data_IF_120279177704
#
_entry.id   IF_120279177704
#
_cell.length_a   1.000
_cell.length_b   1.000
_cell.length_c   1.000
_cell.angle_alpha   90.00
_cell.angle_beta   90.00
_cell.angle_gamma   90.00
#
_symmetry.space_group_name_H-M   'P 1'
#
loop_
_entity.id
_entity.type
_entity.pdbx_description
1 polymer ?
#
# COMPACT_ATOMS: atom_id res chain seq x y z
N UNK A 1 -71.62 -49.81 -0.63
CA UNK A 1 -71.42 -48.66 -0.71
C UNK A 1 -70.90 -48.16 0.88
N UNK A 2 -71.43 -48.25 2.39
CA UNK A 2 -70.28 -48.24 3.27
C UNK A 2 -69.07 -48.32 3.64
N UNK A 3 -67.87 -49.60 3.12
CA UNK A 3 -66.77 -49.68 3.25
C UNK A 3 -66.14 -49.10 1.88
N UNK A 4 -66.70 -48.21 0.95
CA UNK A 4 -66.05 -47.17 -0.27
C UNK A 4 -66.27 -45.92 0.29
N UNK A 5 -67.21 -45.41 0.90
CA UNK A 5 -67.27 -44.63 2.18
C UNK A 5 -66.61 -44.46 3.13
N UNK A 6 -66.02 -45.45 3.83
CA UNK A 6 -65.28 -45.44 4.99
C UNK A 6 -64.01 -45.55 4.57
N UNK A 7 -63.39 -46.09 3.37
CA UNK A 7 -62.43 -46.21 2.63
C UNK A 7 -62.02 -44.82 2.20
N UNK A 8 -62.62 -44.35 1.38
CA UNK A 8 -62.47 -42.52 0.63
C UNK A 8 -62.21 -41.48 2.08
N UNK A 9 -62.68 -41.59 3.68
CA UNK A 9 -62.98 -41.01 4.48
C UNK A 9 -61.23 -40.84 4.84
N UNK A 10 -60.71 -42.88 5.50
CA UNK A 10 -58.93 -42.58 5.68
C UNK A 10 -58.34 -42.40 4.86
N UNK A 11 -58.66 -42.09 3.50
CA UNK A 11 -57.70 -41.96 2.29
C UNK A 11 -57.87 -39.89 2.77
N UNK A 12 -58.87 -39.53 2.44
CA UNK A 12 -58.48 -37.83 2.76
C UNK A 12 -58.24 -37.48 4.35
N UNK A 13 -58.38 -38.03 5.63
CA UNK A 13 -57.89 -38.19 6.35
C UNK A 13 -56.48 -37.92 6.44
N UNK A 14 -55.65 -39.28 5.93
CA UNK A 14 -54.82 -39.44 5.65
C UNK A 14 -53.87 -38.29 5.30
N UNK A 15 -54.39 -37.81 3.55
CA UNK A 15 -53.93 -36.60 3.27
C UNK A 15 -54.14 -35.16 3.27
N UNK A 16 -55.22 -34.90 4.54
CA UNK A 16 -55.22 -33.75 5.20
C UNK A 16 -54.27 -33.46 6.41
N UNK A 17 -53.46 -34.39 7.04
CA UNK A 17 -52.64 -34.85 8.31
C UNK A 17 -51.09 -34.57 7.15
N UNK A 18 -51.29 -35.32 6.04
CA UNK A 18 -49.81 -34.52 5.25
C UNK A 18 -49.42 -33.26 5.20
N UNK A 19 -50.77 -32.66 4.52
CA UNK A 19 -50.88 -31.48 3.85
C UNK A 19 -50.81 -30.58 5.24
N UNK A 20 -51.39 -30.64 6.45
CA UNK A 20 -50.92 -29.97 7.59
C UNK A 20 -49.76 -29.77 8.32
N UNK A 21 -49.10 -31.45 8.17
CA UNK A 21 -47.84 -31.79 8.40
C UNK A 21 -46.53 -30.78 7.33
N UNK A 22 -46.85 -31.21 6.22
CA UNK A 22 -46.12 -30.06 5.27
C UNK A 22 -46.07 -28.73 5.82
N UNK A 23 -47.43 -28.25 6.33
CA UNK A 23 -47.64 -26.92 6.19
C UNK A 23 -46.90 -26.22 7.13
N UNK A 24 -46.64 -26.58 8.32
CA UNK A 24 -46.03 -26.74 9.73
C UNK A 24 -44.72 -26.89 9.09
N UNK A 25 -44.18 -27.53 8.83
CA UNK A 25 -42.97 -27.44 7.95
C UNK A 25 -42.26 -26.29 7.55
N UNK A 26 -43.48 -26.09 6.66
CA UNK A 26 -42.95 -24.67 5.70
C UNK A 26 -42.94 -23.40 6.35
N UNK A 27 -43.65 -23.16 7.41
CA UNK A 27 -44.24 -22.69 8.16
C UNK A 27 -42.46 -22.37 9.01
N UNK A 28 -42.78 -23.14 9.75
CA UNK A 28 -41.42 -23.24 10.45
C UNK A 28 -40.15 -22.89 9.98
N UNK A 29 -39.57 -23.32 9.06
CA UNK A 29 -38.34 -22.67 7.91
C UNK A 29 -38.38 -21.45 7.03
N UNK A 30 -39.70 -20.68 7.02
CA UNK A 30 -40.01 -19.76 6.54
C UNK A 30 -39.85 -18.62 7.89
N UNK A 31 -39.98 -18.46 8.94
CA UNK A 31 -40.15 -17.80 10.36
C UNK A 31 -38.61 -17.94 10.76
N UNK A 32 -38.18 -19.35 10.37
CA UNK A 32 -36.29 -19.57 10.29
C UNK A 32 -35.75 -18.37 9.33
N UNK A 33 -35.76 -18.64 8.15
CA UNK A 33 -35.55 -17.78 6.96
C UNK A 33 -35.54 -16.76 7.05
N UNK A 34 -37.10 -15.82 7.65
CA UNK A 34 -37.19 -14.60 8.09
C UNK A 34 -36.37 -13.80 9.15
N UNK A 35 -35.97 -14.97 10.25
CA UNK A 35 -35.11 -14.50 11.44
C UNK A 35 -33.78 -14.42 10.95
N UNK A 36 -32.90 -15.22 10.19
CA UNK A 36 -31.73 -14.94 9.44
C UNK A 36 -31.46 -14.04 8.44
N UNK A 37 -32.58 -13.60 7.69
CA UNK A 37 -32.81 -12.43 7.17
C UNK A 37 -32.23 -11.10 7.16
N UNK A 38 -33.49 -11.32 8.71
CA UNK A 38 -33.67 -9.92 9.49
C UNK A 38 -31.92 -9.51 10.16
N UNK A 39 -31.41 -10.58 10.59
CA UNK A 39 -29.97 -10.64 11.52
C UNK A 39 -28.83 -10.35 10.30
N UNK A 40 -28.78 -10.49 8.80
CA UNK A 40 -28.07 -10.00 8.11
C UNK A 40 -28.42 -8.75 8.10
N UNK A 41 -29.52 -7.82 7.56
CA UNK A 41 -29.41 -6.82 7.79
C UNK A 41 -29.30 -5.77 8.87
N UNK A 42 -29.78 -6.30 10.05
CA UNK A 42 -29.42 -5.68 11.18
C UNK A 42 -27.69 -5.75 11.54
N UNK A 43 -26.75 -6.84 11.15
CA UNK A 43 -25.68 -6.71 11.31
C UNK A 43 -24.88 -5.98 10.48
N UNK A 44 -25.94 -5.48 9.06
CA UNK A 44 -25.01 -4.71 8.36
C UNK A 44 -25.14 -3.22 8.45
N UNK A 45 -26.32 -2.94 8.95
CA UNK A 45 -26.26 -1.59 9.68
C UNK A 45 -25.34 -1.29 10.74
N UNK A 46 -24.98 -2.14 11.86
CA UNK A 46 -23.90 -2.22 12.24
C UNK A 46 -22.64 -2.11 11.42
N UNK A 47 -22.37 -2.27 10.85
CA UNK A 47 -20.77 -2.92 9.85
C UNK A 47 -20.28 -4.10 10.33
N UNK A 48 -21.20 -5.35 11.24
CA UNK A 48 -20.55 -6.63 11.30
C UNK A 48 -20.63 -7.44 9.81
N UNK A 49 -20.13 -7.21 9.02
CA UNK A 49 -19.99 -7.74 7.71
C UNK A 49 -20.02 -9.27 7.61
N UNK A 50 -19.03 -9.80 8.51
CA UNK A 50 -19.03 -10.96 8.70
C UNK A 50 -19.72 -11.94 9.32
N UNK A 51 -20.96 -11.82 10.44
CA UNK A 51 -21.91 -11.88 11.06
C UNK A 51 -23.15 -12.03 9.67
N UNK A 52 -23.41 -10.76 9.39
CA UNK A 52 -24.45 -10.57 8.31
C UNK A 52 -24.02 -11.43 7.30
N UNK A 53 -22.40 -12.04 7.05
CA UNK A 53 -22.20 -12.78 5.53
C UNK A 53 -23.24 -14.04 6.20
N UNK A 54 -22.72 -14.62 7.21
CA UNK A 54 -22.76 -15.97 7.68
C UNK A 54 -24.42 -15.86 8.19
N UNK A 55 -25.44 -14.73 8.20
CA UNK A 55 -26.53 -14.94 8.33
C UNK A 55 -27.33 -15.30 6.93
N UNK A 56 -27.22 -14.60 5.84
CA UNK A 56 -27.39 -14.71 4.61
C UNK A 56 -27.46 -15.95 3.72
N UNK A 57 -25.94 -16.38 3.96
CA UNK A 57 -25.11 -17.57 3.24
C UNK A 57 -26.45 -18.76 3.78
N UNK A 58 -27.16 -18.62 4.76
CA UNK A 58 -28.15 -19.39 5.69
C UNK A 58 -29.46 -19.86 4.63
N UNK A 59 -29.66 -18.41 4.14
CA UNK A 59 -30.98 -18.37 3.11
C UNK A 59 -30.98 -17.78 1.71
N UNK A 60 -29.73 -18.34 0.84
CA UNK A 60 -29.73 -18.21 -0.40
C UNK A 60 -30.90 -17.86 -1.53
N UNK A 61 -32.06 -17.95 -1.52
CA UNK A 61 -33.28 -18.10 -1.78
C UNK A 61 -34.30 -17.28 -1.40
N UNK A 62 -34.30 -16.73 -0.62
CA UNK A 62 -35.33 -16.11 0.11
C UNK A 62 -35.33 -14.42 0.29
N UNK A 63 -36.53 -13.76 -0.55
CA UNK A 63 -35.96 -12.43 -0.74
C UNK A 63 -35.24 -11.90 -1.60
N UNK A 64 -34.81 -10.86 -1.57
CA UNK A 64 -33.63 -10.72 -2.61
C UNK A 64 -32.26 -11.02 -1.41
N UNK A 65 -32.22 -12.28 -0.84
CA UNK A 65 -30.66 -12.62 -0.17
C UNK A 65 -29.55 -13.00 -1.16
N UNK A 66 -30.02 -12.71 -2.48
CA UNK A 66 -28.69 -12.80 -3.74
C UNK A 66 -28.31 -11.19 -3.43
N UNK A 67 -29.16 -10.08 -3.43
CA UNK A 67 -28.83 -9.17 -3.53
C UNK A 67 -27.86 -8.67 -2.16
N UNK A 68 -28.56 -8.99 -1.26
CA UNK A 68 -27.94 -8.92 -0.22
C UNK A 68 -26.64 -9.71 0.07
N UNK A 69 -26.22 -10.81 -0.60
CA UNK A 69 -25.07 -12.11 -0.17
C UNK A 69 -24.41 -10.93 -1.63
N UNK A 70 -24.54 -10.39 -2.46
CA UNK A 70 -23.89 -9.75 -3.30
C UNK A 70 -23.75 -8.27 -3.00
N UNK A 71 -23.74 -7.65 -2.55
CA UNK A 71 -23.38 -6.72 -1.34
C UNK A 71 -22.43 -6.88 -0.33
N UNK A 72 -22.85 -7.54 0.53
CA UNK A 72 -22.46 -8.02 1.71
C UNK A 72 -20.97 -8.69 1.74
N UNK A 73 -21.14 -9.88 1.21
CA UNK A 73 -19.51 -10.52 0.83
C UNK A 73 -18.25 -9.63 0.12
N UNK A 74 -18.27 -8.47 -0.66
CA UNK A 74 -17.37 -7.52 -1.08
C UNK A 74 -17.10 -6.74 0.23
N UNK A 75 -18.29 -6.36 0.70
CA UNK A 75 -18.30 -5.54 1.85
C UNK A 75 -17.27 -6.27 3.21
N UNK A 76 -17.41 -7.55 3.35
CA UNK A 76 -16.60 -8.29 4.46
C UNK A 76 -15.11 -8.49 4.31
N UNK A 77 -14.76 -8.68 2.76
CA UNK A 77 -13.51 -8.65 2.12
C UNK A 77 -12.79 -7.27 2.60
N UNK A 78 -13.47 -6.20 2.34
CA UNK A 78 -12.90 -4.64 2.78
C UNK A 78 -12.54 -4.47 4.16
N UNK A 79 -13.46 -4.85 4.98
CA UNK A 79 -13.16 -4.69 6.40
C UNK A 79 -12.30 -5.77 7.22
N UNK A 80 -12.12 -7.10 6.26
CA UNK A 80 -11.28 -8.12 7.09
C UNK A 80 -9.26 -7.67 7.63
N UNK A 81 -9.37 -8.36 8.31
CA UNK A 81 -7.55 -8.73 8.71
C UNK A 81 -6.90 -9.56 7.90
N UNK A 82 -6.28 -9.27 7.25
CA UNK A 82 -5.02 -10.08 6.53
C UNK A 82 -3.88 -10.24 7.71
N UNK A 83 -3.24 -11.47 7.42
CA UNK A 83 -2.23 -11.77 7.61
C UNK A 83 -0.95 -11.16 6.78
N UNK A 84 -1.09 -10.77 5.51
CA UNK A 84 -0.11 -9.99 5.17
C UNK A 84 -0.43 -9.13 3.89
N UNK A 85 0.18 -8.80 3.11
CA UNK A 85 0.16 -7.77 1.89
C UNK A 85 -0.68 -8.98 0.64
N UNK A 86 0.17 -9.86 0.42
CA UNK A 86 -0.46 -10.54 -0.63
C UNK A 86 -1.55 -11.02 -0.76
N UNK A 87 -2.11 -11.47 0.38
CA UNK A 87 -3.70 -12.57 1.19
C UNK A 87 -4.16 -10.91 0.89
N UNK A 88 -4.02 -9.84 1.47
CA UNK A 88 -4.84 -8.36 0.98
C UNK A 88 -5.14 -8.58 0.15
N UNK A 89 -4.08 -8.08 -0.70
CA UNK A 89 -4.17 -8.00 -2.23
C UNK A 89 -4.85 -9.16 -3.49
N UNK A 90 -4.54 -10.49 -3.13
CA UNK A 90 -5.41 -11.18 -3.73
C UNK A 90 -6.41 -11.36 -3.29
N UNK A 91 -7.33 -11.03 -1.96
CA UNK A 91 -8.62 -11.02 -1.37
C UNK A 91 -9.54 -9.98 -2.18
N UNK A 92 -8.49 -8.39 -2.42
CA UNK A 92 -8.81 -7.77 -3.05
C UNK A 92 -9.47 -7.61 -4.33
N UNK A 93 -8.40 -8.25 -4.80
CA UNK A 93 -8.69 -8.67 -6.56
C UNK A 93 -9.73 -9.88 -6.82
N UNK A 94 -10.14 -10.82 -5.12
CA UNK A 94 -11.42 -11.52 -6.01
C UNK A 94 -12.40 -11.04 -5.39
N UNK A 95 -12.69 -9.74 -4.32
CA UNK A 95 -13.75 -8.71 -4.45
C UNK A 95 -14.21 -7.89 -5.48
N UNK A 96 -13.10 -7.23 -6.37
CA UNK A 96 -13.20 -7.19 -7.88
C UNK A 96 -13.61 -7.71 -8.71
N UNK A 97 -13.58 -9.11 -9.08
CA UNK A 97 -14.07 -10.03 -9.99
C UNK A 97 -15.14 -9.92 -9.36
N UNK A 98 -15.52 -10.58 -7.80
CA UNK A 98 -16.69 -10.33 -7.54
C UNK A 98 -18.05 -9.25 -7.74
N UNK A 99 -17.34 -8.30 -7.38
CA UNK A 99 -18.27 -7.28 -8.09
C UNK A 99 -18.82 -6.97 -9.08
N UNK A 100 -17.51 -7.03 -10.15
CA UNK A 100 -17.81 -7.39 -12.00
C UNK A 100 -18.64 -8.25 -12.37
N UNK A 101 -19.04 -9.23 -11.35
CA UNK A 101 -19.12 -10.53 -11.73
C UNK A 101 -20.90 -10.41 -11.54
N UNK A 102 -21.55 -9.98 -10.17
CA UNK A 102 -23.02 -10.13 -9.81
C UNK A 102 -23.49 -8.48 -9.29
N UNK A 103 -22.59 -7.69 -9.78
CA UNK A 103 -23.52 -6.07 -9.51
C UNK A 103 -24.05 -5.93 -10.91
N UNK A 104 -24.46 -6.66 -11.78
CA UNK A 104 -25.00 -6.22 -12.97
C UNK A 104 -26.45 -7.26 -12.66
N UNK A 105 -26.47 -7.87 -12.21
CA UNK A 105 -27.58 -9.33 -11.68
C UNK A 105 -28.06 -8.75 -10.35
N UNK A 106 -28.04 -7.47 -9.98
CA UNK A 106 -28.57 -7.17 -8.83
C UNK A 106 -30.13 -6.89 -9.03
N UNK A 107 -31.48 -6.87 -8.72
CA UNK A 107 -32.43 -6.50 -8.42
C UNK A 107 -33.29 -6.05 -7.57
N UNK A 108 -34.15 -6.33 -7.59
CA UNK A 108 -34.59 -4.85 -6.33
C UNK A 108 -34.90 -3.42 -6.11
N UNK A 109 -35.63 -2.83 -5.37
CA UNK A 109 -35.35 -1.30 -5.03
C UNK A 109 -34.45 -0.63 -4.54
N UNK A 110 -33.06 -1.50 -3.78
CA UNK A 110 -32.23 -1.21 -3.17
C UNK A 110 -30.82 -1.03 -4.57
N UNK A 111 -31.12 -1.90 -5.59
CA UNK A 111 -30.25 -2.27 -6.59
C UNK A 111 -29.53 -0.75 -6.52
N UNK A 112 -29.96 0.54 -6.99
CA UNK A 112 -28.96 1.53 -7.57
C UNK A 112 -28.15 2.38 -6.04
N UNK A 113 -28.41 1.77 -4.93
CA UNK A 113 -27.84 2.36 -3.89
C UNK A 113 -26.42 1.33 -3.57
N UNK A 114 -26.87 0.29 -3.86
CA UNK A 114 -26.02 -0.94 -3.56
C UNK A 114 -25.17 -0.87 -4.81
N UNK A 115 -25.76 -0.57 -6.30
CA UNK A 115 -24.97 -0.64 -7.25
C UNK A 115 -23.39 0.65 -7.26
N UNK A 116 -24.10 1.97 -6.96
CA UNK A 116 -23.26 3.28 -6.11
C UNK A 116 -21.79 2.87 -5.37
N UNK A 117 -22.31 2.01 -4.07
CA UNK A 117 -21.96 1.36 -2.75
C UNK A 117 -20.66 0.63 -3.61
N UNK A 118 -20.77 -0.45 -4.83
CA UNK A 118 -19.84 -1.39 -5.27
C UNK A 118 -19.05 -0.90 -5.93
N UNK A 119 -19.81 0.75 -6.87
CA UNK A 119 -18.58 1.00 -7.40
C UNK A 119 -17.90 2.29 -6.87
N UNK A 120 -17.95 2.92 -5.86
CA UNK A 120 -17.20 3.00 -5.00
C UNK A 120 -16.36 2.12 -4.38
N UNK A 121 -16.59 0.97 -3.87
CA UNK A 121 -15.77 0.09 -3.41
C UNK A 121 -14.93 -0.57 -4.07
N UNK A 122 -15.13 -0.91 -5.38
CA UNK A 122 -14.35 -0.87 -6.78
C UNK A 122 -13.00 -0.09 -6.72
N UNK A 123 -13.45 0.97 -6.82
CA UNK A 123 -12.09 2.40 -6.91
C UNK A 123 -11.33 1.76 -5.39
N UNK A 124 -11.83 1.90 -4.31
CA UNK A 124 -11.10 1.64 -3.11
C UNK A 124 -10.65 0.21 -3.39
N UNK A 125 -10.44 -0.41 -4.01
CA UNK A 125 -10.05 -2.14 -3.71
C UNK A 125 -8.50 -1.96 -4.98
N UNK A 126 -8.85 -1.07 -5.94
CA UNK A 126 -8.22 -0.86 -6.95
C UNK A 126 -7.06 -0.36 -6.38
N UNK A 127 -6.98 1.46 -5.57
CA UNK A 127 -6.36 2.41 -4.48
C UNK A 127 -5.93 1.30 -3.51
N UNK A 128 -6.44 0.33 -2.95
CA UNK A 128 -5.79 -0.71 -1.63
C UNK A 128 -4.42 -1.71 -2.52
N UNK A 129 -4.80 -1.97 -3.69
CA UNK A 129 -3.87 -2.82 -4.47
C UNK A 129 -2.46 -1.78 -4.86
N UNK A 130 -2.92 -0.70 -5.49
CA UNK A 130 -1.80 0.12 -5.60
C UNK A 130 -0.71 0.38 -4.72
N UNK A 131 -1.46 0.74 -3.95
CA UNK A 131 -0.84 1.09 -2.73
C UNK A 131 -0.08 0.19 -1.75
N UNK A 132 -0.66 -0.86 -1.43
CA UNK A 132 0.54 -2.26 -1.07
C UNK A 132 1.49 -2.94 -2.37
N UNK A 133 1.12 -2.31 -3.92
CA UNK A 133 2.34 -3.08 -4.50
C UNK A 133 3.40 -1.95 -4.54
N UNK A 134 3.13 -0.37 -4.11
CA UNK A 134 4.09 0.82 -3.97
C UNK A 134 4.84 0.37 -2.46
N UNK A 135 4.05 -0.02 -1.77
CA UNK A 135 5.09 -0.37 -0.48
C UNK A 135 5.99 -1.53 -0.54
N UNK A 136 5.50 -2.70 -1.32
CA UNK A 136 6.38 -3.86 -1.40
C UNK A 136 7.63 -3.55 -2.12
N UNK A 137 7.52 -2.38 -3.59
CA UNK A 137 8.16 -2.53 -4.27
C UNK A 137 8.94 -1.13 -3.53
N UNK A 138 9.09 -0.45 -2.73
CA UNK A 138 9.91 0.34 -2.23
C UNK A 138 10.37 -0.28 -0.54
N UNK A 139 10.20 -1.42 0.07
CA UNK A 139 10.85 -2.53 0.84
C UNK A 139 11.72 -2.96 -0.05
N UNK A 140 11.27 -3.16 -1.78
CA UNK A 140 12.88 -4.29 -1.78
C UNK A 140 13.57 -3.74 -2.35
N UNK A 141 13.28 -2.16 -2.62
CA UNK A 141 14.69 -1.09 -2.97
C UNK A 141 15.32 -0.85 -1.56
N UNK A 142 14.67 -0.70 -0.36
CA UNK A 142 15.42 -0.19 0.47
C UNK A 142 16.33 -1.46 1.16
N UNK A 143 15.49 -2.78 1.07
CA UNK A 143 16.35 -4.07 1.17
C UNK A 143 18.29 -3.93 -0.10
N UNK A 144 17.47 -3.35 -1.08
CA UNK A 144 18.66 -3.44 -2.03
C UNK A 144 19.60 -2.90 -1.97
N UNK A 145 19.64 -1.68 -1.16
CA UNK A 145 20.09 -0.54 -0.71
C UNK A 145 20.98 -1.27 0.36
N UNK A 146 20.62 -1.69 1.44
CA UNK A 146 21.32 -2.39 3.10
C UNK A 146 21.86 -3.52 2.27
N UNK A 147 21.52 -4.27 1.60
CA UNK A 147 22.26 -5.46 0.58
C UNK A 147 23.38 -4.33 0.50
N UNK A 148 23.47 -3.48 -0.58
CA UNK A 148 24.88 -2.38 -1.11
C UNK A 148 25.70 -2.31 0.17
N UNK A 149 25.31 -1.47 1.22
CA UNK A 149 26.01 -1.24 2.37
C UNK A 149 26.44 -2.37 2.89
N UNK A 150 25.83 -3.49 2.79
CA UNK A 150 26.93 -4.59 3.09
C UNK A 150 28.27 -5.03 2.56
N UNK A 151 28.00 -5.37 1.15
CA UNK A 151 28.66 -5.31 0.13
C UNK A 151 30.01 -4.24 0.44
N UNK A 152 29.65 -3.01 0.61
CA UNK A 152 30.87 -2.06 0.77
C UNK A 152 31.96 -2.27 1.47
N UNK A 153 31.22 -2.95 3.23
CA UNK A 153 31.73 -3.52 4.57
C UNK A 153 32.57 -4.33 3.85
N UNK A 154 32.44 -5.27 3.26
CA UNK A 154 32.93 -6.58 2.92
C UNK A 154 34.17 -6.36 1.82
N UNK A 155 34.25 -5.01 1.25
CA UNK A 155 35.32 -4.61 0.31
C UNK A 155 34.92 -5.01 -1.11
N UNK A 156 33.82 -5.31 -1.31
CA UNK A 156 32.94 -5.62 -2.53
C UNK A 156 32.21 -4.60 -3.27
N UNK A 157 32.95 -3.53 -4.00
CA UNK A 157 32.82 -2.17 -4.40
C UNK A 157 32.07 -2.81 -5.59
N UNK A 158 32.30 -3.45 -6.29
CA UNK A 158 31.59 -3.47 -7.74
C UNK A 158 30.77 -4.05 -7.70
N UNK A 159 30.42 -5.13 -7.10
CA UNK A 159 28.63 -5.71 -6.64
C UNK A 159 27.82 -4.73 -5.92
N UNK A 160 28.56 -4.09 -5.09
CA UNK A 160 28.12 -2.97 -4.36
C UNK A 160 27.36 -1.95 -5.23
N UNK A 161 28.33 -1.25 -6.19
CA UNK A 161 27.81 -0.31 -7.27
C UNK A 161 26.26 -0.42 -8.11
N UNK A 162 26.88 -2.18 -8.66
CA UNK A 162 25.83 -2.92 -9.66
C UNK A 162 24.25 -3.22 -9.03
N UNK A 163 24.38 -3.34 -7.79
CA UNK A 163 22.96 -2.84 -7.04
C UNK A 163 22.42 -1.35 -7.17
N UNK A 164 23.41 -0.04 -6.56
CA UNK A 164 23.08 0.96 -6.46
C UNK A 164 22.25 1.12 -7.61
N UNK A 165 23.10 1.25 -8.68
CA UNK A 165 22.57 1.46 -9.81
C UNK A 165 21.20 1.23 -10.42
N UNK A 166 20.72 0.14 -9.73
CA UNK A 166 19.72 -0.70 -9.98
C UNK A 166 18.27 0.33 -9.30
N UNK A 167 19.02 0.82 -7.92
CA UNK A 167 17.89 1.25 -7.18
C UNK A 167 17.97 2.52 -8.24
N UNK A 168 15.91 2.93 -8.29
CA UNK A 168 14.99 3.68 -8.84
C UNK A 168 14.63 4.31 -7.45
N UNK A 169 14.43 4.33 -6.87
CA UNK A 169 13.93 5.57 -5.38
C UNK A 169 14.70 7.18 -5.18
N UNK A 170 13.68 7.49 -5.73
CA UNK A 170 13.97 8.92 -5.41
C UNK A 170 14.41 9.40 -3.95
N UNK A 171 13.57 8.74 -2.89
CA UNK A 171 13.87 8.93 -1.59
C UNK A 171 15.24 8.25 -0.91
N UNK A 172 15.69 7.00 -1.85
CA UNK A 172 17.14 7.01 -1.72
C UNK A 172 18.07 7.35 -2.48
N UNK A 173 17.62 8.20 -3.79
CA UNK A 173 18.53 9.22 -4.83
C UNK A 173 20.05 9.56 -4.06
N UNK A 174 19.71 10.63 -2.93
CA UNK A 174 20.94 11.33 -2.37
C UNK A 174 21.68 10.48 -1.36
N UNK A 175 21.06 9.33 -0.76
CA UNK A 175 21.85 8.59 -0.22
C UNK A 175 23.01 8.14 -0.95
N UNK A 176 22.21 7.52 -2.43
CA UNK A 176 22.57 6.20 -3.30
C UNK A 176 24.27 7.65 -3.60
N UNK A 177 23.79 8.41 -3.89
CA UNK A 177 24.75 9.62 -4.61
C UNK A 177 25.93 9.61 -3.94
N UNK A 178 25.79 9.78 -2.64
CA UNK A 178 26.84 10.27 -1.19
C UNK A 178 27.58 8.19 -1.22
N UNK A 179 27.03 7.49 -1.05
CA UNK A 179 27.66 6.70 -1.42
C UNK A 179 28.19 5.87 -2.51
N UNK A 180 27.67 6.36 -3.58
CA UNK A 180 28.48 6.17 -5.10
C UNK A 180 29.88 7.15 -4.87
N UNK A 181 29.99 7.95 -4.28
CA UNK A 181 30.86 8.77 -4.36
C UNK A 181 32.21 8.38 -2.88
N UNK A 182 31.71 7.80 -1.79
CA UNK A 182 32.12 7.29 -1.45
C UNK A 182 33.30 5.84 -1.54
N UNK A 183 32.33 4.95 -2.78
CA UNK A 183 33.06 3.71 -2.76
C UNK A 183 34.16 3.89 -4.27
N UNK A 184 33.80 5.54 -5.07
CA UNK A 184 35.02 6.42 -5.98
C UNK A 184 36.03 6.26 -4.79
N UNK A 185 36.36 6.74 -3.67
CA UNK A 185 37.19 6.95 -2.91
C UNK A 185 37.77 6.11 -2.32
N UNK A 186 37.01 5.01 -1.96
CA UNK A 186 37.63 3.41 -1.30
C UNK A 186 38.39 2.45 -2.77
N UNK A 187 38.16 2.80 -3.93
CA UNK A 187 38.59 2.41 -4.92
C UNK A 187 40.37 3.11 -5.43
N UNK A 188 40.21 4.59 -5.50
CA UNK A 188 40.77 5.36 -5.41
C UNK A 188 42.10 4.70 -4.77
N UNK A 189 41.56 4.62 -3.08
CA UNK A 189 42.56 4.30 -2.13
C UNK A 189 43.07 2.93 -2.36
N UNK A 190 42.09 2.01 -2.98
CA UNK A 190 43.04 0.80 -3.01
C UNK A 190 43.85 0.57 -4.18
N UNK A 191 43.20 1.47 -5.60
CA UNK A 191 44.67 1.80 -6.20
C UNK A 191 45.67 2.00 -6.35
N UNK A 192 46.03 2.83 -5.01
CA UNK A 192 47.23 3.55 -4.71
C UNK A 192 48.07 2.73 -3.91
N UNK A 193 47.52 1.71 -3.42
CA UNK A 193 48.56 0.69 -2.82
C UNK A 193 49.13 1.46 -1.46
N UNK A 194 50.62 0.73 -1.62
CA UNK A 194 51.35 1.40 -0.62
C UNK A 194 52.42 3.25 -0.85
N UNK A 195 51.60 3.49 -1.96
CA UNK A 195 52.52 4.67 -2.51
C UNK A 195 51.35 5.75 -2.31
N UNK A 196 52.16 6.36 -0.92
CA UNK A 196 51.75 7.71 -0.45
C UNK A 196 51.92 8.94 -1.19
N UNK A 197 52.13 8.98 -2.65
CA UNK A 197 52.33 9.89 -3.55
C UNK A 197 51.70 10.72 -4.25
N UNK A 198 50.20 10.33 -4.49
CA UNK A 198 49.14 10.68 -5.06
C UNK A 198 47.70 11.36 -4.35
N UNK A 199 48.32 12.35 -3.15
CA UNK A 199 47.70 13.02 -2.58
C UNK A 199 46.37 13.97 -3.20
N UNK A 200 46.51 14.47 -3.92
CA UNK A 200 45.87 15.12 -5.18
C UNK A 200 44.75 14.71 -5.50
N UNK A 201 44.46 12.82 -6.22
CA UNK A 201 43.80 12.26 -6.20
C UNK A 201 42.36 11.80 -4.96
N UNK A 202 42.79 11.50 -4.11
CA UNK A 202 42.41 11.14 -3.02
C UNK A 202 41.62 12.91 -2.39
N UNK A 203 42.47 14.13 -2.50
CA UNK A 203 41.64 14.73 -2.01
C UNK A 203 40.79 15.30 -2.82
N UNK A 204 40.97 15.29 -4.73
CA UNK A 204 39.70 15.52 -5.27
C UNK A 204 38.22 14.44 -4.85
N UNK A 205 38.54 13.18 -4.76
CA UNK A 205 37.71 12.06 -4.54
C UNK A 205 36.73 12.54 -2.70
N UNK A 206 38.20 12.85 -1.91
CA UNK A 206 37.12 13.56 -0.48
C UNK A 206 36.55 14.78 -0.90
N UNK A 207 36.47 15.78 -1.70
CA UNK A 207 36.07 17.33 -1.91
C UNK A 207 34.89 17.01 -2.51
N UNK A 208 34.19 15.68 -2.89
CA UNK A 208 33.17 15.37 -3.79
C UNK A 208 31.90 14.90 -3.02
N UNK A 209 32.69 14.27 -1.28
CA UNK A 209 31.34 14.01 -0.22
C UNK A 209 31.40 15.05 0.63
N UNK A 210 30.08 14.82 0.71
CA UNK A 210 29.15 15.70 2.05
C UNK A 210 29.83 15.74 3.52
N UNK A 211 30.12 16.90 4.05
CA UNK A 211 30.84 16.47 5.56
C UNK A 211 29.74 16.78 6.15
N UNK A 212 28.45 16.72 5.84
CA UNK A 212 27.31 17.04 6.39
C UNK A 212 26.33 15.68 6.39
N UNK A 213 27.03 14.52 6.05
CA UNK A 213 25.90 13.45 5.46
C UNK A 213 25.79 12.36 6.59
N UNK A 214 24.64 12.10 6.87
CA UNK A 214 24.16 11.44 8.23
C UNK A 214 23.33 10.26 8.18
N UNK A 215 23.63 9.64 6.68
CA UNK A 215 23.39 7.99 6.12
C UNK A 215 24.11 6.81 7.10
N UNK A 216 23.81 5.80 6.41
CA UNK A 216 24.13 4.60 6.70
C UNK A 216 25.48 4.08 6.82
N UNK A 217 26.26 4.83 6.31
CA UNK A 217 27.59 4.90 6.11
C UNK A 217 28.58 6.32 6.30
N UNK A 218 27.66 7.10 6.96
CA UNK A 218 28.75 8.57 7.83
C UNK A 218 29.30 8.07 8.39
N UNK A 219 29.91 7.25 9.29
CA UNK A 219 30.72 7.14 9.93
C UNK A 219 31.78 6.59 9.42
N UNK A 220 31.67 5.87 9.10
CA UNK A 220 32.93 4.52 7.73
C UNK A 220 33.51 5.70 6.86
N UNK A 221 32.67 7.07 6.20
CA UNK A 221 33.27 8.04 5.66
C UNK A 221 33.93 8.93 6.46
N UNK A 222 33.76 9.17 7.37
CA UNK A 222 33.98 10.13 8.32
C UNK A 222 35.83 9.68 9.29
N UNK A 223 35.76 8.31 9.03
CA UNK A 223 36.51 7.77 9.94
C UNK A 223 37.75 7.71 8.35
N UNK A 224 36.98 7.13 7.33
CA UNK A 224 38.26 7.01 5.76
C UNK A 224 38.56 8.47 5.61
N UNK A 225 37.64 9.40 5.89
CA UNK A 225 38.52 10.85 5.63
C UNK A 225 39.47 11.29 6.60
N UNK A 226 39.19 11.20 7.73
CA UNK A 226 40.30 11.85 8.59
C UNK A 226 41.33 10.97 8.92
N UNK A 227 41.67 9.97 8.21
CA UNK A 227 42.47 9.19 7.74
C UNK A 227 43.72 9.87 7.43
N UNK A 228 43.06 10.77 6.12
CA UNK A 228 44.00 11.77 5.86
C UNK A 228 43.87 13.38 5.82
N UNK A 229 43.01 14.00 6.40
CA UNK A 229 42.43 15.25 6.38
C UNK A 229 41.76 15.12 7.48
N UNK A 230 41.72 16.49 8.72
CA UNK A 230 40.78 16.64 9.58
C UNK A 230 39.78 17.19 9.03
N UNK A 231 38.63 17.77 9.69
CA UNK A 231 36.73 18.22 9.27
C UNK A 231 37.18 19.16 8.90
N UNK A 232 37.94 20.44 9.09
CA UNK A 232 38.08 21.97 8.83
C UNK A 232 38.32 21.41 7.41
N UNK A 233 39.51 21.20 7.31
CA UNK A 233 40.15 20.51 5.72
C UNK A 233 39.23 20.03 4.57
N UNK A 234 38.34 19.08 5.48
CA UNK A 234 37.50 18.23 4.65
C UNK A 234 36.56 19.19 4.26
N UNK A 235 36.16 20.22 5.34
CA UNK A 235 34.74 20.85 4.95
C UNK A 235 35.27 22.00 3.90
N UNK A 236 36.56 23.02 4.25
CA UNK A 236 37.13 23.60 3.39
C UNK A 236 36.91 23.09 1.77
N UNK A 237 37.36 22.01 1.23
CA UNK A 237 37.77 21.09 0.38
C UNK A 237 36.17 20.65 -0.64
N UNK A 238 35.04 20.33 0.44
CA UNK A 238 34.03 20.03 -0.01
C UNK A 238 33.34 21.58 -0.56
N UNK A 239 33.60 23.12 0.35
CA UNK A 239 33.26 24.19 -0.37
C UNK A 239 33.39 25.36 -1.69
N UNK A 240 34.71 24.57 -1.59
CA UNK A 240 35.47 25.26 -2.76
C UNK A 240 35.01 24.20 -3.67
N UNK A 241 35.17 23.10 -3.58
CA UNK A 241 34.57 22.52 -5.07
C UNK A 241 32.97 22.47 -5.23
N UNK A 242 32.27 23.15 -4.37
CA UNK A 242 31.12 22.95 -4.29
C UNK A 242 30.40 24.40 -5.49
N UNK A 243 31.55 25.66 -5.43
CA UNK A 243 31.46 26.68 -5.69
C UNK A 243 32.02 26.94 -6.70
N UNK A 244 33.18 26.26 -7.49
CA UNK A 244 33.50 25.68 -8.82
C UNK A 244 32.48 25.31 -9.09
N UNK A 245 31.84 24.37 -9.06
CA UNK A 245 30.53 23.85 -10.38
C UNK A 245 29.28 24.93 -9.70
N UNK A 246 29.01 25.55 -9.17
CA UNK A 246 28.28 26.70 -9.38
C UNK A 246 29.00 27.69 -10.23
N UNK A 247 30.14 27.93 -10.35
CA UNK A 247 30.58 28.88 -11.16
C UNK A 247 29.90 28.52 -12.80
N UNK A 248 30.29 27.37 -13.51
CA UNK A 248 29.42 26.82 -14.18
C UNK A 248 28.55 26.55 -14.47
N UNK A 249 27.64 26.62 -13.09
CA UNK A 249 25.92 26.27 -13.91
C UNK A 249 25.28 27.61 -13.25
N UNK A 250 25.58 28.75 -14.02
CA UNK A 250 24.63 29.80 -13.65
C UNK A 250 23.33 30.06 -12.86
N UNK A 251 23.01 30.41 -11.72
CA UNK A 251 22.09 30.99 -10.79
C UNK A 251 20.87 29.91 -10.09
N UNK A 252 21.37 28.70 -9.38
CA UNK A 252 19.95 28.64 -8.46
C UNK A 252 20.39 28.98 -6.47
N UNK A 253 19.79 29.67 -6.17
CA UNK A 253 20.08 30.20 -4.61
C UNK A 253 19.90 28.50 -3.83
N UNK A 254 21.01 28.65 -3.19
CA UNK A 254 20.40 26.85 -2.13
C UNK A 254 20.03 27.44 -1.42
N UNK A 255 18.43 26.77 -1.40
CA UNK A 255 18.13 26.83 0.11
C UNK A 255 18.36 26.23 1.39
N UNK A 256 18.55 26.45 2.10
CA UNK A 256 19.21 25.94 3.43
C UNK A 256 18.21 24.66 3.69
N UNK A 257 19.14 23.38 3.91
CA UNK A 257 18.02 22.24 3.73
C UNK A 257 18.05 22.18 5.46
N UNK A 258 17.09 22.31 5.66
CA UNK A 258 16.24 21.77 6.91
C UNK A 258 15.83 20.69 6.16
N UNK A 259 15.70 19.19 6.97
CA UNK A 259 15.73 17.84 7.14
C UNK A 259 14.09 18.15 7.15
N UNK A 260 13.80 18.13 5.84
CA UNK A 260 11.80 18.23 5.60
C UNK A 260 11.58 16.94 4.87
N UNK A 261 12.01 15.40 5.31
CA UNK A 261 11.95 14.58 4.21
C UNK A 261 9.64 14.15 4.56
N UNK A 262 9.20 13.77 3.92
CA UNK A 262 8.05 13.61 4.25
C UNK A 262 7.91 12.18 4.72
N UNK A 263 7.44 11.88 5.28
CA UNK A 263 7.03 10.65 6.92
C UNK A 263 5.92 10.31 6.92
N UNK A 264 5.49 8.80 6.43
CA UNK A 264 4.46 7.94 6.46
C UNK A 264 3.66 8.41 8.12
N UNK A 265 2.73 8.69 8.13
CA UNK A 265 1.88 8.82 9.17
C UNK A 265 1.66 10.86 9.59
N UNK A 266 2.34 11.19 8.66
CA UNK A 266 1.83 12.84 8.47
C UNK A 266 0.38 13.53 7.66
N UNK A 267 0.11 14.36 8.09
CA UNK A 267 -1.02 15.02 7.59
C UNK A 267 -0.46 15.70 5.96
N UNK A 268 -1.83 15.22 5.15
CA UNK A 268 -2.17 16.39 3.91
C UNK A 268 -1.18 17.67 3.51
N UNK A 269 -1.91 18.44 4.99
CA UNK A 269 -1.55 19.68 4.87
C UNK A 269 -0.19 19.77 4.79
N UNK A 270 0.72 18.98 5.68
CA UNK A 270 2.00 19.06 5.82
C UNK A 270 2.89 17.94 5.06
N UNK A 271 2.60 17.06 3.78
CA UNK A 271 2.48 17.25 3.05
C UNK A 271 2.76 17.82 1.80
N UNK A 272 2.01 18.57 1.90
CA UNK A 272 1.76 20.14 0.60
C UNK A 272 2.15 21.21 1.05
N UNK A 273 2.74 21.56 2.38
CA UNK A 273 3.61 22.48 2.66
C UNK A 273 4.71 22.50 2.84
N UNK A 274 5.51 20.72 2.52
CA UNK A 274 7.05 20.21 2.14
C UNK A 274 7.34 20.18 0.90
N UNK A 275 6.49 19.71 0.00
CA UNK A 275 6.68 19.04 -1.19
C UNK A 275 5.82 20.43 -2.46
N UNK A 276 5.13 21.22 -1.83
CA UNK A 276 4.77 22.28 -2.44
C UNK A 276 2.90 21.30 -3.34
N UNK A 277 2.14 22.06 -4.07
CA UNK A 277 0.92 21.38 -4.94
C UNK A 277 1.98 20.24 -5.80
N UNK A 278 0.71 18.82 -5.82
CA UNK A 278 1.05 17.77 -6.66
C UNK A 278 0.62 18.26 -7.85
N UNK A 279 1.38 17.57 -8.77
CA UNK A 279 0.78 17.82 -10.15
C UNK A 279 -0.27 17.28 -10.49
N UNK A 280 -0.56 15.72 -10.23
CA UNK A 280 -1.71 15.30 -10.22
C UNK A 280 -2.18 14.81 -9.07
N UNK A 281 -3.36 14.70 -9.13
CA UNK A 281 -4.32 14.13 -7.66
C UNK A 281 -5.27 13.11 -8.38
N UNK A 282 -5.57 12.02 -7.35
CA UNK A 282 -6.53 11.36 -7.47
C UNK A 282 -7.55 11.08 -6.65
N UNK A 283 -8.23 11.66 -6.13
CA UNK A 283 -9.29 11.55 -5.21
C UNK A 283 -10.64 10.89 -5.28
N UNK A 284 -10.54 9.82 -4.14
CA UNK A 284 -12.04 9.27 -4.29
C UNK A 284 -12.45 9.20 -2.91
N UNK A 285 -13.65 9.78 -2.19
CA UNK A 285 -13.98 10.28 -1.30
C UNK A 285 -15.36 9.71 -1.47
N UNK A 286 -15.42 8.66 -0.59
CA UNK A 286 -16.62 8.27 -0.19
C UNK A 286 -17.33 7.63 0.85
N UNK A 287 -18.01 6.75 1.07
CA UNK A 287 -18.20 6.22 2.30
C UNK A 287 -17.33 5.28 3.74
N UNK A 288 -16.49 4.34 2.44
CA UNK A 288 -15.07 3.64 2.92
C UNK A 288 -14.47 4.92 3.27
N UNK A 289 -14.10 6.20 3.12
CA UNK A 289 -12.94 6.79 3.60
C UNK A 289 -12.63 7.70 2.01
N UNK A 290 -11.51 8.78 2.47
CA UNK A 290 -10.82 9.43 1.23
C UNK A 290 -9.57 8.79 1.36
N UNK A 291 -9.26 8.44 0.33
CA UNK A 291 -8.36 7.69 -0.30
C UNK A 291 -7.37 8.60 -2.00
N UNK A 292 -6.22 9.02 -1.56
CA UNK A 292 -6.01 9.77 -3.03
C UNK A 292 -4.21 9.65 -2.81
N UNK A 293 -4.13 9.57 -4.30
CA UNK A 293 -2.51 9.72 -4.80
C UNK A 293 -2.31 10.98 -5.46
N UNK A 294 -1.08 11.45 -4.65
CA UNK A 294 -0.89 12.66 -5.16
C UNK A 294 0.57 12.56 -6.23
N UNK A 295 1.06 12.69 -7.37
CA UNK A 295 2.46 12.58 -8.32
C UNK A 295 2.75 13.90 -8.61
N UNK A 296 3.69 14.25 -7.91
CA UNK A 296 4.82 14.77 -7.52
C UNK A 296 5.69 15.35 -9.02
N UNK A 297 5.99 16.18 -9.07
CA UNK A 297 7.33 17.06 -10.35
C UNK A 297 8.77 15.76 -10.47
N UNK A 298 8.86 15.81 -9.29
CA UNK A 298 10.29 15.04 -8.94
C UNK A 298 10.38 13.75 -9.00
N UNK A 299 8.76 13.10 -9.46
CA UNK A 299 8.61 10.99 -9.54
C UNK A 299 8.36 11.12 -7.82
N UNK A 300 8.08 11.68 -7.43
CA UNK A 300 7.44 10.99 -5.53
C UNK A 300 5.94 10.69 -5.86
N UNK A 301 5.44 9.63 -5.54
CA UNK A 301 4.02 9.39 -5.39
C UNK A 301 3.49 9.06 -3.58
N UNK A 302 2.53 9.58 -3.88
CA UNK A 302 2.10 9.84 -2.23
C UNK A 302 0.68 8.99 -2.08
N UNK A 303 0.53 8.39 -1.42
CA UNK A 303 -0.55 7.63 -1.18
C UNK A 303 -1.20 7.87 0.06
N UNK A 304 -2.23 8.85 0.61
CA UNK A 304 -2.81 8.73 1.58
C UNK A 304 -4.21 8.09 1.88
N UNK A 305 -4.37 7.65 2.99
CA UNK A 305 -5.76 7.22 3.91
C UNK A 305 -6.51 8.19 4.63
N UNK A 306 -7.65 8.60 4.64
CA UNK A 306 -8.12 9.73 5.39
C UNK A 306 -6.99 10.89 5.64
N UNK A 307 -6.72 11.27 4.96
CA UNK A 307 -5.65 12.88 4.77
C UNK A 307 -4.40 12.45 5.52
N UNK A 308 -4.15 10.85 6.04
CA UNK A 308 -2.81 10.52 6.41
C UNK A 308 -1.88 10.12 5.29
N UNK A 309 -0.37 10.03 5.29
CA UNK A 309 0.39 9.41 4.55
C UNK A 309 0.74 7.79 4.96
N UNK A 310 0.16 7.51 4.07
CA UNK A 310 0.35 5.51 4.51
C UNK A 310 1.54 4.92 3.37
N UNK A 311 1.51 5.15 2.19
CA UNK A 311 2.72 4.95 1.38
C UNK A 311 3.92 6.11 0.62
N UNK A 312 4.95 5.92 0.58
CA UNK A 312 5.49 6.94 -0.59
C UNK A 312 6.05 6.28 -1.36
N UNK A 313 6.32 6.38 -2.39
CA UNK A 313 6.98 5.85 -3.54
C UNK A 313 7.74 6.72 -4.37
N UNK A 314 8.63 6.34 -4.72
CA UNK A 314 9.36 7.29 -5.53
C UNK A 314 10.96 7.07 -5.65
#
# INVERSE_FOLDING_TARGET
MEKFLTTLKIVISVLIVFAVGAFIIIFYESGKAEKEYQNSISYMKKGEWAKALECIEKVPFYKDANDIYAYVYPNKIFYDNYSNDNDAIESYKKGITFINTKKTSLKGPLKQQYTKDLDDLLNVFEFKISELNAKSEDKVQKDAFNEAIALIRQGDFLNAQNKLFKINSVSLTHKKEEILKYINLLNVIKSQGSDKKNNAIIEEAISKLNPDYNGELSEDIKKTVQGYFDINKWVLLYNKNKSINTAKEGQVLSITTVNNDVKVGISKQNVISILGTPQKDNIISNRYGIFEEMVYSDGRVIFLENNIVVVIKG
#
